data_IF_622121188934
#
_entry.id   IF_622121188934
#
_cell.length_a   1.000
_cell.length_b   1.000
_cell.length_c   1.000
_cell.angle_alpha   90.00
_cell.angle_beta   90.00
_cell.angle_gamma   90.00
#
_symmetry.space_group_name_H-M   'P 1'
#
loop_
_entity.id
_entity.type
_entity.pdbx_description
1 polymer ?
#
# COMPACT_ATOMS: atom_id res chain seq x y z
N UNK A 1 8.97 6.15 -8.07
CA UNK A 1 8.01 6.14 -7.38
C UNK A 1 7.09 4.84 -7.07
N UNK A 2 7.69 3.55 -7.07
CA UNK A 2 7.15 2.78 -6.93
C UNK A 2 6.21 2.83 -5.74
N UNK A 3 6.70 3.14 -4.62
CA UNK A 3 5.99 2.97 -3.75
C UNK A 3 4.56 3.36 -2.90
N UNK A 4 4.85 4.81 -4.00
CA UNK A 4 2.95 5.68 -4.09
C UNK A 4 1.88 4.61 -4.05
N UNK A 5 1.56 3.70 -5.17
CA UNK A 5 0.67 3.41 -5.10
C UNK A 5 -0.29 2.62 -4.35
N UNK A 6 0.83 1.89 -3.29
CA UNK A 6 0.85 0.94 -2.29
C UNK A 6 0.80 1.05 -1.20
N UNK A 7 1.04 2.40 -0.56
CA UNK A 7 1.46 3.22 0.67
C UNK A 7 -0.23 2.84 1.37
N UNK A 8 0.55 2.97 2.78
CA UNK A 8 -0.65 2.20 4.20
C UNK A 8 -0.18 3.40 5.13
N UNK A 9 -0.83 4.84 5.24
CA UNK A 9 -0.91 5.39 6.38
C UNK A 9 -0.53 4.23 7.83
N UNK A 10 -0.31 4.25 9.14
CA UNK A 10 0.06 3.67 9.94
C UNK A 10 -1.61 4.28 10.57
N UNK A 11 -1.83 4.97 10.36
CA UNK A 11 -3.55 5.38 10.92
C UNK A 11 -4.69 4.80 10.53
N UNK A 12 -4.42 4.71 8.73
CA UNK A 12 -4.96 3.81 8.19
C UNK A 12 -5.46 2.62 8.34
N UNK A 13 -4.21 1.79 8.45
CA UNK A 13 -3.77 0.28 8.66
C UNK A 13 -4.59 0.20 10.47
N UNK A 14 -4.81 0.94 10.88
CA UNK A 14 -5.44 0.80 12.64
C UNK A 14 -6.73 0.70 12.05
N UNK A 15 -7.31 1.75 11.89
CA UNK A 15 -8.32 1.87 11.42
C UNK A 15 -8.99 0.79 10.26
N UNK A 16 -8.61 0.30 9.67
CA UNK A 16 -8.79 -0.74 8.81
C UNK A 16 -9.39 -2.03 9.54
N UNK A 17 -8.09 -2.12 10.82
CA UNK A 17 -8.19 -3.24 11.51
C UNK A 17 -9.31 -3.02 12.63
N UNK A 18 -9.79 -2.04 13.27
CA UNK A 18 -10.46 -1.33 14.03
C UNK A 18 -11.75 -1.82 13.34
N UNK A 19 -12.13 -1.46 12.26
CA UNK A 19 -13.60 -1.66 11.51
C UNK A 19 -13.85 -3.16 10.88
N UNK A 20 -12.33 -4.24 10.75
CA UNK A 20 -12.48 -5.35 10.62
C UNK A 20 -13.38 -6.07 12.39
N UNK A 21 -12.67 -5.36 13.38
CA UNK A 21 -13.24 -5.96 14.51
C UNK A 21 -14.36 -5.84 14.86
N UNK A 22 -14.89 -4.44 14.79
CA UNK A 22 -16.38 -3.75 15.30
C UNK A 22 -17.14 -3.96 13.93
N UNK A 23 -17.28 -5.14 12.95
CA UNK A 23 -17.52 -5.30 11.85
C UNK A 23 -19.16 -5.98 12.08
N UNK A 24 -20.01 -6.16 11.48
CA UNK A 24 -21.34 -6.70 12.03
C UNK A 24 -21.04 -8.57 12.31
N UNK A 25 -21.45 -9.36 13.15
CA UNK A 25 -21.32 -11.36 13.19
C UNK A 25 -21.46 -11.84 12.21
N UNK A 26 -22.92 -11.10 11.05
CA UNK A 26 -22.94 -11.64 9.74
C UNK A 26 -21.58 -11.45 8.85
N UNK A 27 -20.75 -10.65 8.62
CA UNK A 27 -19.74 -10.98 7.78
C UNK A 27 -18.84 -11.79 8.82
N UNK A 28 -19.13 -13.38 8.33
CA UNK A 28 -17.83 -13.85 8.50
C UNK A 28 -16.24 -13.91 8.09
N UNK A 29 -16.13 -13.56 6.73
CA UNK A 29 -15.04 -13.41 6.07
C UNK A 29 -15.15 -12.29 5.12
N UNK A 30 -14.12 -11.83 4.21
CA UNK A 30 -13.91 -10.59 2.97
C UNK A 30 -12.53 -10.66 2.71
N UNK A 31 -12.45 -10.23 1.63
CA UNK A 31 -10.74 -9.38 1.10
C UNK A 31 -10.99 -8.02 0.93
N UNK A 32 -10.02 -7.47 1.70
CA UNK A 32 -9.94 -5.71 1.38
C UNK A 32 -8.82 -5.48 1.08
N UNK A 33 -8.63 -4.39 -0.08
CA UNK A 33 -7.41 -3.68 -0.15
C UNK A 33 -7.14 -2.54 0.91
N UNK A 34 -6.24 -2.64 1.90
CA UNK A 34 -5.75 -1.65 2.70
C UNK A 34 -4.65 -0.95 1.99
N UNK A 35 -4.90 0.37 1.34
CA UNK A 35 -4.29 0.90 0.94
C UNK A 35 -4.53 2.39 0.91
N UNK A 36 -4.09 3.35 1.49
CA UNK A 36 -4.48 5.05 1.79
C UNK A 36 -5.19 5.47 0.25
N UNK A 37 -5.64 6.92 0.51
CA UNK A 37 -6.07 7.25 -0.66
C UNK A 37 -5.50 8.27 -1.55
N UNK A 38 -4.22 7.04 -2.38
CA UNK A 38 -3.04 7.66 -3.00
C UNK A 38 -3.81 8.32 -4.23
N UNK A 39 -2.85 8.85 -4.86
CA UNK A 39 -3.81 9.38 -6.28
C UNK A 39 -3.19 8.19 -7.45
N UNK A 40 -2.37 7.63 -6.98
CA UNK A 40 -2.13 6.91 -7.88
C UNK A 40 -2.66 5.19 -7.71
N UNK A 41 -3.17 4.70 -6.97
CA UNK A 41 -3.85 3.62 -6.57
C UNK A 41 -3.90 2.71 -7.48
N UNK A 42 -3.98 1.47 -7.52
CA UNK A 42 -3.79 0.60 -8.39
C UNK A 42 -5.24 -0.23 -8.30
N UNK A 43 -5.31 -0.34 -7.14
CA UNK A 43 -6.19 -1.51 -6.74
C UNK A 43 -7.28 -0.50 -6.28
N UNK A 44 -8.73 -1.44 -6.27
CA UNK A 44 -9.84 -0.49 -5.82
C UNK A 44 -10.40 -0.33 -4.13
N UNK A 45 -10.35 0.22 -3.06
CA UNK A 45 -11.03 0.20 -2.42
C UNK A 45 -12.44 0.76 -1.35
N UNK A 46 -13.11 0.98 -2.83
CA UNK A 46 -14.53 1.17 -3.01
C UNK A 46 -15.55 0.04 -2.01
N UNK A 47 -14.43 -1.50 -2.31
CA UNK A 47 -15.59 -2.31 -1.41
C UNK A 47 -15.34 -2.10 -0.03
N UNK A 48 -14.27 -1.68 0.60
CA UNK A 48 -14.49 -1.62 1.81
C UNK A 48 -15.07 -0.68 2.51
N UNK A 49 -14.73 0.53 1.46
CA UNK A 49 -16.03 1.93 2.16
C UNK A 49 -17.59 1.30 2.45
N UNK A 50 -18.17 0.38 1.36
CA UNK A 50 -19.10 -0.32 0.89
C UNK A 50 -19.73 -0.86 2.19
N UNK A 51 -18.89 -1.97 2.54
CA UNK A 51 -18.70 -3.18 3.85
C UNK A 51 -18.40 -2.79 5.01
N UNK A 52 -17.29 -1.88 5.08
CA UNK A 52 -17.06 -1.98 6.37
C UNK A 52 -16.92 -0.34 6.93
N UNK A 53 -17.73 0.76 5.67
CA UNK A 53 -17.45 2.03 6.08
C UNK A 53 -16.19 3.03 5.82
N UNK A 54 -15.37 2.07 5.33
CA UNK A 54 -13.69 2.45 5.47
C UNK A 54 -13.52 3.31 4.76
N UNK A 55 -13.07 5.07 5.44
CA UNK A 55 -12.69 6.24 4.76
C UNK A 55 -10.80 6.17 4.99
N UNK A 56 -9.92 5.98 4.44
CA UNK A 56 -8.74 6.45 4.82
C UNK A 56 -8.58 7.91 4.70
N UNK A 57 -7.80 8.31 5.57
CA UNK A 57 -7.19 9.75 5.57
C UNK A 57 -5.95 10.34 4.93
N UNK A 58 -4.66 8.87 4.88
CA UNK A 58 -3.92 8.79 4.66
C UNK A 58 -3.27 9.25 3.21
N UNK A 59 -2.43 10.28 2.46
CA UNK A 59 -2.18 10.52 1.04
C UNK A 59 -0.55 9.71 0.85
N UNK A 60 -0.03 9.02 -0.08
CA UNK A 60 1.07 8.99 -0.27
C UNK A 60 2.07 9.62 -0.58
N UNK A 61 1.49 10.74 -1.67
CA UNK A 61 2.32 12.46 -1.94
C UNK A 61 2.26 13.00 -0.96
N UNK A 62 2.05 12.95 0.59
CA UNK A 62 2.36 13.71 1.53
C UNK A 62 4.19 13.81 1.90
N UNK A 63 4.41 12.44 1.63
CA UNK A 63 5.60 11.73 1.60
C UNK A 63 6.93 11.45 0.55
N UNK A 64 8.04 11.86 1.06
CA UNK A 64 9.02 11.91 0.11
C UNK A 64 9.43 9.86 0.44
N UNK A 65 8.70 8.75 -0.30
CA UNK A 65 9.10 7.72 -0.61
C UNK A 65 10.14 7.52 -1.29
N UNK A 66 11.15 7.59 -0.72
CA UNK A 66 12.68 7.50 -2.10
C UNK A 66 12.49 6.15 -2.41
N UNK A 67 12.86 5.55 -3.22
CA UNK A 67 12.56 4.21 -3.63
C UNK A 67 14.01 4.38 -4.68
N UNK A 68 15.25 4.41 -4.06
CA UNK A 68 16.73 3.71 -5.16
C UNK A 68 16.63 2.76 -5.41
N UNK A 69 15.77 1.77 -5.67
CA UNK A 69 15.76 0.76 -6.37
C UNK A 69 16.44 -0.44 -5.76
N UNK A 70 16.21 -1.73 -6.27
CA UNK A 70 17.09 -2.85 -5.61
C UNK A 70 18.48 -2.76 -6.42
N UNK A 71 19.53 -3.61 -5.74
CA UNK A 71 21.12 -2.99 -6.52
C UNK A 71 21.10 -3.69 -8.30
N UNK A 72 20.05 -4.43 -8.61
CA UNK A 72 19.90 -4.88 -9.94
C UNK A 72 19.25 -3.83 -10.45
N UNK A 73 18.68 -2.54 -9.84
CA UNK A 73 18.65 -1.57 -10.51
C UNK A 73 19.22 -0.50 -10.63
N UNK A 74 19.99 -0.19 -9.76
CA UNK A 74 21.44 0.61 -9.02
C UNK A 74 22.84 0.40 -9.59
N UNK A 75 22.88 0.62 -10.54
CA UNK A 75 23.99 0.14 -11.38
C UNK A 75 24.84 1.31 -10.41
N UNK A 76 25.34 1.07 -9.44
CA UNK A 76 26.55 2.33 -8.85
C UNK A 76 28.14 1.66 -9.12
N UNK A 77 28.68 2.59 -10.02
CA UNK A 77 30.10 2.70 -10.75
C UNK A 77 30.22 1.40 -11.59
N UNK A 78 29.72 0.86 -12.67
CA UNK A 78 30.68 0.14 -13.91
C UNK A 78 31.36 -1.06 -13.29
N UNK A 79 29.65 -1.91 -11.98
CA UNK A 79 29.54 -3.07 -12.11
C UNK A 79 29.63 -4.25 -12.99
N UNK A 80 30.47 -4.41 -14.28
CA UNK A 80 29.99 -5.92 -14.92
C UNK A 80 30.32 -6.37 -14.40
N UNK A 81 29.09 -7.33 -13.75
CA UNK A 81 28.87 -8.15 -13.41
C UNK A 81 28.59 -9.52 -14.62
N UNK A 82 29.43 -9.68 -15.27
CA UNK A 82 29.57 -10.76 -16.42
C UNK A 82 30.08 -11.77 -15.19
N UNK A 83 29.65 -13.33 -14.70
CA UNK A 83 29.34 -14.35 -14.57
C UNK A 83 30.77 -14.72 -15.39
N UNK A 84 31.98 -14.47 -14.86
CA UNK A 84 33.12 -15.76 -15.94
C UNK A 84 32.68 -17.15 -15.83
N UNK A 85 32.56 -18.08 -17.50
CA UNK A 85 32.13 -18.81 -17.43
C UNK A 85 33.16 -19.59 -17.00
#
# INVERSE_FOLDING_TARGET
RRQYPGWLDQQDCVDMIDRCLAAPESLKFDTFNAISDNKYRWRDIGHAKEVLGWEPRGHAEDYDLDDQGGWHQVIKNDQNLRRET
#
